data_IF_991006153770
#
_entry.id   IF_991006153770
#
_cell.length_a   1.000
_cell.length_b   1.000
_cell.length_c   1.000
_cell.angle_alpha   90.00
_cell.angle_beta   90.00
_cell.angle_gamma   90.00
#
_symmetry.space_group_name_H-M   'P 1'
#
loop_
_entity.id
_entity.type
_entity.pdbx_description
1 polymer ?
#
# COMPACT_ATOMS: atom_id res chain seq x y z
N UNK A 1 0.85 23.49 -23.67
CA UNK A 1 1.11 23.69 -22.40
C UNK A 1 2.77 24.11 -22.95
N UNK A 2 3.60 25.18 -22.38
CA UNK A 2 4.96 25.47 -22.53
C UNK A 2 5.98 25.37 -21.43
N UNK A 3 5.48 26.11 -19.85
CA UNK A 3 6.34 26.11 -18.58
C UNK A 3 5.65 25.65 -17.48
N UNK A 4 5.82 25.66 -16.62
CA UNK A 4 4.62 25.61 -15.53
C UNK A 4 4.12 26.65 -14.57
N UNK A 5 4.79 27.77 -15.13
CA UNK A 5 4.35 29.10 -14.76
C UNK A 5 3.09 29.44 -15.07
N UNK A 6 2.73 28.81 -16.54
CA UNK A 6 1.60 29.21 -17.46
C UNK A 6 1.08 27.94 -16.80
N UNK A 7 -0.45 28.63 -17.18
CA UNK A 7 -2.13 27.31 -16.61
C UNK A 7 -1.54 25.71 -17.17
N UNK A 8 -1.90 24.72 -16.43
CA UNK A 8 -1.61 23.89 -17.04
C UNK A 8 -2.51 22.84 -17.89
N UNK A 9 -2.62 21.53 -18.26
CA UNK A 9 -3.05 20.91 -18.45
C UNK A 9 -5.03 21.23 -18.39
N UNK A 10 -6.17 21.38 -19.32
CA UNK A 10 -7.37 21.63 -19.94
C UNK A 10 -7.91 20.47 -19.47
N UNK A 11 -8.32 19.47 -18.82
CA UNK A 11 -9.27 18.37 -18.66
C UNK A 11 -10.95 18.18 -18.45
N UNK A 12 -11.69 18.07 -19.96
CA UNK A 12 -12.88 18.24 -20.31
C UNK A 12 -13.34 16.42 -21.04
N UNK A 13 -14.44 16.31 -20.30
CA UNK A 13 -14.88 15.13 -21.17
C UNK A 13 -15.82 15.63 -22.50
N UNK A 14 -15.25 14.09 -23.44
CA UNK A 14 -16.18 14.57 -24.73
C UNK A 14 -16.93 13.66 -24.77
N UNK A 15 -18.40 14.19 -25.38
CA UNK A 15 -19.42 13.34 -25.95
C UNK A 15 -18.99 12.37 -27.19
N UNK A 16 -19.90 12.08 -27.85
CA UNK A 16 -20.00 10.90 -28.69
C UNK A 16 -19.81 11.71 -30.28
N UNK A 17 -20.13 13.25 -30.15
CA UNK A 17 -19.98 14.11 -31.38
C UNK A 17 -18.92 15.10 -31.09
N UNK A 18 -18.13 14.29 -30.64
CA UNK A 18 -16.30 15.24 -29.64
C UNK A 18 -17.27 16.48 -29.24
N UNK A 19 -18.21 16.96 -29.03
CA UNK A 19 -18.58 17.97 -28.22
C UNK A 19 -18.31 17.74 -26.61
N UNK A 20 -17.25 18.79 -26.53
CA UNK A 20 -16.81 19.16 -25.57
C UNK A 20 -17.49 20.27 -24.32
N UNK A 21 -17.38 19.87 -22.69
CA UNK A 21 -18.19 19.80 -21.81
C UNK A 21 -17.47 21.35 -21.37
N UNK A 22 -18.02 21.94 -20.01
CA UNK A 22 -16.82 22.76 -19.43
C UNK A 22 -15.62 21.68 -18.97
N UNK A 23 -14.42 22.29 -18.71
CA UNK A 23 -13.64 21.87 -17.96
C UNK A 23 -13.46 21.28 -16.44
N UNK A 24 -13.66 19.94 -16.35
CA UNK A 24 -13.46 18.94 -14.57
C UNK A 24 -12.29 20.17 -14.08
N UNK A 25 -11.05 20.69 -14.87
CA UNK A 25 -10.18 21.29 -14.35
C UNK A 25 -9.59 21.86 -15.20
N UNK A 26 -9.44 23.37 -15.74
CA UNK A 26 -8.87 24.26 -16.33
C UNK A 26 -6.95 24.47 -16.59
N UNK A 27 -6.30 24.71 -15.57
CA UNK A 27 -5.16 24.90 -15.32
C UNK A 27 -4.51 23.84 -14.14
N UNK A 28 -5.02 22.32 -14.85
CA UNK A 28 -4.17 21.33 -13.67
C UNK A 28 -2.69 21.98 -13.24
N UNK A 29 -2.36 21.92 -11.98
CA UNK A 29 -1.17 21.57 -11.26
C UNK A 29 0.06 22.79 -11.83
N UNK A 30 -0.48 24.50 -11.82
CA UNK A 30 -0.17 25.39 -12.16
C UNK A 30 0.83 25.81 -11.16
N UNK A 31 1.98 26.58 -11.71
CA UNK A 31 2.85 27.11 -10.47
C UNK A 31 3.16 28.73 -10.90
N UNK A 32 2.20 29.41 -10.91
CA UNK A 32 1.64 30.74 -11.70
C UNK A 32 2.16 31.68 -10.75
N UNK A 33 3.18 33.01 -11.52
CA UNK A 33 3.52 34.09 -10.81
C UNK A 33 1.92 35.32 -10.13
N UNK A 34 0.81 34.96 -11.20
CA UNK A 34 0.20 36.83 -10.90
C UNK A 34 -0.81 35.64 -10.49
N UNK A 35 -1.27 35.02 -9.91
CA UNK A 35 -2.77 34.14 -9.57
C UNK A 35 -2.89 34.54 -7.97
N UNK A 36 -1.75 34.77 -7.08
CA UNK A 36 -2.24 34.64 -5.70
C UNK A 36 -3.08 35.72 -5.47
N UNK A 37 -3.65 35.13 -4.30
CA UNK A 37 -4.95 35.87 -3.50
C UNK A 37 -4.63 37.29 -3.18
N UNK A 38 -5.60 38.18 -3.42
CA UNK A 38 -5.28 39.61 -3.17
C UNK A 38 -5.13 39.54 -1.59
N UNK A 39 -3.54 40.22 -1.37
CA UNK A 39 -2.75 40.66 -0.40
C UNK A 39 -1.35 39.40 -0.35
N UNK A 40 -1.20 38.79 -1.31
CA UNK A 40 -0.06 37.66 -1.46
C UNK A 40 1.26 38.29 -1.25
N UNK A 41 2.06 37.52 0.21
CA UNK A 41 3.13 37.65 0.45
C UNK A 41 4.58 37.21 -0.48
N UNK A 42 4.33 36.45 -1.23
CA UNK A 42 5.18 35.51 -1.75
C UNK A 42 4.88 34.75 -3.04
N UNK A 43 5.86 34.45 -4.10
CA UNK A 43 5.27 33.75 -4.94
C UNK A 43 5.25 32.36 -4.69
N UNK A 44 4.16 31.69 -5.58
CA UNK A 44 3.91 29.95 -5.37
C UNK A 44 5.23 29.09 -5.39
N UNK A 45 6.45 29.31 -6.06
CA UNK A 45 7.61 28.77 -5.67
C UNK A 45 8.16 29.69 -4.56
N UNK A 46 8.76 28.78 -3.82
CA UNK A 46 9.97 29.49 -2.67
C UNK A 46 11.11 27.94 -3.16
N UNK A 47 12.24 28.99 -3.07
CA UNK A 47 13.32 28.31 -3.45
C UNK A 47 14.65 28.34 -2.37
N UNK A 48 14.73 27.68 -1.16
CA UNK A 48 15.58 27.86 -0.26
C UNK A 48 15.17 29.41 0.73
N UNK A 49 13.78 29.57 1.02
CA UNK A 49 12.68 30.61 1.50
C UNK A 49 12.87 32.13 0.51
N UNK A 50 13.50 31.77 -1.21
CA UNK A 50 13.27 33.14 -1.52
C UNK A 50 12.40 33.05 -2.91
N UNK A 51 11.40 33.56 -3.12
CA UNK A 51 10.63 33.61 -4.33
C UNK A 51 11.35 33.19 -5.57
N UNK A 52 10.89 32.36 -6.00
CA UNK A 52 11.46 32.00 -6.97
C UNK A 52 10.74 32.29 -8.83
N UNK A 53 11.01 32.14 -9.74
CA UNK A 53 10.57 32.23 -11.11
C UNK A 53 11.00 31.52 -12.24
N UNK A 54 9.93 31.02 -13.07
CA UNK A 54 10.64 30.50 -14.26
C UNK A 54 9.90 31.72 -15.25
N UNK A 55 9.82 31.39 -16.34
CA UNK A 55 10.10 32.32 -17.06
C UNK A 55 8.62 33.09 -17.64
N UNK A 56 7.47 32.15 -17.71
CA UNK A 56 6.24 32.37 -18.07
C UNK A 56 5.79 33.27 -16.16
N UNK A 57 5.98 33.11 -15.25
CA UNK A 57 5.74 33.59 -14.04
C UNK A 57 6.54 34.72 -14.03
N UNK A 58 7.69 34.82 -14.16
CA UNK A 58 8.06 35.59 -14.32
C UNK A 58 7.47 37.29 -15.53
N UNK A 59 7.56 37.01 -16.26
CA UNK A 59 7.16 37.79 -17.40
C UNK A 59 5.36 38.40 -16.72
N UNK A 60 4.73 37.79 -16.02
CA UNK A 60 3.38 37.47 -15.19
C UNK A 60 3.68 38.68 -13.46
N UNK A 61 4.41 38.66 -13.29
CA UNK A 61 5.13 38.78 -11.81
C UNK A 61 5.26 40.53 -12.25
N UNK A 62 6.09 40.78 -13.33
CA UNK A 62 6.79 42.42 -13.29
C UNK A 62 6.15 43.51 -13.94
N UNK A 63 5.05 43.47 -13.52
CA UNK A 63 3.66 44.83 -13.49
C UNK A 63 3.39 45.12 -15.18
N UNK A 64 3.85 44.02 -15.87
CA UNK A 64 3.01 44.74 -17.13
C UNK A 64 3.13 43.62 -18.17
N UNK A 65 4.16 42.40 -18.28
CA UNK A 65 4.66 41.53 -19.60
C UNK A 65 5.57 41.90 -20.25
N UNK A 66 6.32 42.73 -19.72
CA UNK A 66 7.51 43.56 -19.83
C UNK A 66 8.36 42.40 -20.20
N UNK A 67 8.53 42.68 -21.92
CA UNK A 67 9.93 41.00 -22.67
C UNK A 67 10.74 41.61 -21.91
N UNK A 68 11.43 41.01 -20.56
CA UNK A 68 12.51 40.50 -20.19
C UNK A 68 13.64 39.75 -20.43
N UNK A 69 13.95 39.36 -21.92
CA UNK A 69 14.55 39.59 -22.52
C UNK A 69 15.64 38.23 -21.98
N UNK A 70 16.79 38.16 -22.67
CA UNK A 70 17.37 36.66 -22.68
C UNK A 70 17.83 36.39 -21.11
N UNK A 71 17.10 36.82 -19.92
CA UNK A 71 18.08 36.86 -18.89
C UNK A 71 16.97 35.20 -18.20
N UNK A 72 16.11 35.02 -18.51
CA UNK A 72 15.49 33.90 -18.00
C UNK A 72 15.45 32.74 -19.08
N UNK A 73 15.63 31.61 -18.40
CA UNK A 73 15.91 30.04 -18.07
C UNK A 73 14.92 29.89 -19.46
N UNK A 74 15.16 29.67 -21.20
CA UNK A 74 14.71 28.84 -21.79
C UNK A 74 13.82 27.66 -21.54
N UNK A 75 12.47 27.33 -21.62
CA UNK A 75 11.91 25.98 -21.33
C UNK A 75 12.32 25.30 -22.91
N UNK A 76 13.14 24.02 -22.79
CA UNK A 76 13.25 22.63 -23.22
C UNK A 76 12.08 22.29 -23.61
N UNK A 77 11.39 22.35 -24.57
CA UNK A 77 9.74 21.56 -24.79
C UNK A 77 9.85 20.56 -25.92
N UNK A 78 9.22 19.25 -25.18
CA UNK A 78 9.21 18.57 -26.27
C UNK A 78 7.18 18.03 -26.24
N UNK A 79 6.66 17.57 -27.41
CA UNK A 79 5.55 16.85 -27.67
C UNK A 79 5.18 16.19 -28.62
N UNK A 80 4.62 14.92 -28.32
CA UNK A 80 4.03 13.95 -29.00
C UNK A 80 2.82 13.52 -28.92
N UNK A 81 2.32 12.92 -29.82
CA UNK A 81 0.82 12.44 -30.50
C UNK A 81 0.72 11.46 -31.08
N UNK A 82 0.70 10.03 -30.44
CA UNK A 82 0.29 8.66 -31.10
C UNK A 82 -0.93 9.14 -32.18
N UNK A 83 -0.55 9.02 -33.41
CA UNK A 83 -1.66 9.24 -34.53
C UNK A 83 -2.72 7.80 -34.39
N UNK A 84 -2.49 7.20 -33.79
CA UNK A 84 -3.37 6.06 -33.78
C UNK A 84 -4.56 6.26 -32.77
N UNK A 85 -3.96 6.80 -31.35
CA UNK A 85 -5.21 6.40 -31.03
C UNK A 85 -5.12 8.08 -30.12
N UNK A 86 -4.47 9.10 -30.86
CA UNK A 86 -4.57 10.38 -30.56
C UNK A 86 -4.37 10.92 -29.06
N UNK A 87 -3.21 9.63 -28.20
CA UNK A 87 -2.95 10.58 -27.05
C UNK A 87 -1.63 11.16 -26.95
N UNK A 88 -1.60 12.00 -25.80
CA UNK A 88 -0.61 12.78 -25.91
C UNK A 88 0.92 12.96 -24.95
N UNK A 89 1.82 12.95 -25.00
CA UNK A 89 2.77 13.03 -24.36
C UNK A 89 3.52 14.35 -24.37
N UNK A 90 3.88 15.35 -23.24
CA UNK A 90 4.70 16.43 -23.41
C UNK A 90 5.48 16.42 -22.39
N UNK A 91 6.63 16.70 -22.46
CA UNK A 91 7.81 17.06 -21.57
C UNK A 91 8.42 18.72 -21.40
N UNK A 92 8.62 19.42 -20.56
CA UNK A 92 9.25 20.65 -20.42
C UNK A 92 10.38 20.33 -19.15
N UNK A 93 11.58 20.84 -19.73
CA UNK A 93 12.65 21.22 -18.32
C UNK A 93 13.18 22.85 -18.87
N UNK A 94 13.03 23.48 -17.46
CA UNK A 94 13.17 24.47 -17.37
C UNK A 94 13.49 24.86 -15.49
N UNK A 95 14.75 25.79 -15.84
CA UNK A 95 15.31 26.07 -15.32
C UNK A 95 14.74 27.10 -14.15
N UNK A 96 15.00 27.66 -12.98
CA UNK A 96 14.17 28.27 -11.78
C UNK A 96 15.59 29.37 -11.50
N UNK A 97 14.72 30.72 -11.02
CA UNK A 97 15.99 31.87 -10.90
C UNK A 97 14.99 32.86 -9.57
N UNK A 98 16.09 33.30 -8.84
CA UNK A 98 15.92 33.77 -7.75
C UNK A 98 16.31 35.70 -8.22
N UNK A 99 15.93 37.05 -7.53
CA UNK A 99 15.98 37.74 -7.91
C UNK A 99 17.81 37.53 -6.70
N UNK A 100 18.55 38.55 -7.56
CA UNK A 100 20.34 38.46 -6.85
C UNK A 100 20.20 39.01 -5.85
N UNK A 101 19.51 40.30 -5.40
CA UNK A 101 19.37 41.03 -4.05
C UNK A 101 18.28 40.75 -3.51
N UNK A 102 17.53 40.31 -2.06
CA UNK A 102 16.77 40.45 -1.56
C UNK A 102 15.65 41.52 -1.78
N UNK A 103 14.18 41.16 -2.37
CA UNK A 103 13.27 42.18 -2.52
C UNK A 103 11.98 41.47 -1.73
N UNK A 104 11.43 42.60 -1.30
CA UNK A 104 9.75 42.59 -0.87
C UNK A 104 9.35 41.87 -2.32
N UNK A 105 7.92 41.01 -1.90
CA UNK A 105 6.90 40.49 -3.09
C UNK A 105 5.60 41.89 -3.01
N UNK A 106 5.32 42.09 -3.78
CA UNK A 106 5.73 41.25 -5.37
C UNK A 106 7.33 41.71 -6.27
N UNK A 107 7.54 41.51 -6.83
CA UNK A 107 9.20 42.16 -7.34
C UNK A 107 8.59 42.96 -8.75
N UNK A 108 9.08 43.86 -9.03
CA UNK A 108 9.40 44.73 -10.00
C UNK A 108 10.61 44.82 -11.02
N UNK A 109 10.42 45.11 -11.94
CA UNK A 109 11.57 45.45 -12.63
C UNK A 109 12.74 46.27 -12.41
N UNK A 110 11.79 47.39 -11.62
CA UNK A 110 12.97 48.12 -10.69
C UNK A 110 13.98 47.84 -9.37
N UNK A 111 12.91 46.82 -8.81
CA UNK A 111 13.44 45.89 -7.70
C UNK A 111 14.38 44.71 -7.58
N UNK A 112 13.69 43.90 -9.23
CA UNK A 112 14.67 43.12 -9.29
C UNK A 112 14.94 42.77 -10.44
N UNK A 113 15.95 43.79 -10.86
CA UNK A 113 16.51 44.25 -12.47
C UNK A 113 17.63 42.79 -12.39
N UNK A 114 18.24 42.07 -11.96
CA UNK A 114 19.06 41.27 -11.75
C UNK A 114 18.35 39.92 -11.02
N UNK A 115 18.88 38.12 -12.25
CA UNK A 115 18.24 37.03 -12.04
C UNK A 115 19.74 35.91 -11.42
N UNK A 116 19.68 35.57 -10.37
CA UNK A 116 20.61 34.65 -10.24
C UNK A 116 19.53 33.02 -10.36
N UNK A 117 20.44 31.96 -10.87
CA UNK A 117 20.23 30.72 -10.48
C UNK A 117 19.55 30.24 -9.70
N UNK A 118 18.26 29.62 -9.15
CA UNK A 118 17.94 28.84 -8.21
C UNK A 118 18.38 27.97 -7.91
N UNK A 119 19.57 27.06 -8.62
CA UNK A 119 20.24 26.16 -7.79
C UNK A 119 19.22 24.63 -8.58
N UNK A 120 18.18 24.64 -9.17
CA UNK A 120 17.28 24.17 -9.15
C UNK A 120 16.42 24.07 -10.73
N UNK A 121 16.22 22.86 -11.61
CA UNK A 121 15.72 22.68 -12.77
C UNK A 121 14.31 21.50 -12.20
N UNK A 122 12.90 22.32 -12.74
CA UNK A 122 11.82 21.55 -12.97
C UNK A 122 11.89 20.69 -14.41
N UNK A 123 11.92 19.16 -14.23
CA UNK A 123 11.48 18.57 -15.90
C UNK A 123 10.12 18.20 -15.47
N UNK A 124 8.69 18.68 -15.70
CA UNK A 124 7.61 17.72 -16.11
C UNK A 124 7.05 17.15 -17.14
N UNK A 125 6.82 15.96 -17.01
CA UNK A 125 6.19 15.36 -17.52
C UNK A 125 5.08 14.81 -17.30
N UNK A 126 3.94 15.30 -18.88
CA UNK A 126 2.55 14.66 -18.90
C UNK A 126 2.05 13.81 -20.12
N UNK A 127 1.33 12.97 -19.52
CA UNK A 127 0.79 12.13 -20.11
C UNK A 127 -0.71 11.58 -20.45
N UNK A 128 -1.36 11.92 -21.41
CA UNK A 128 -3.13 11.63 -21.64
C UNK A 128 -3.35 9.77 -21.67
N UNK A 129 -3.89 9.40 -20.89
CA UNK A 129 -4.79 8.16 -21.43
C UNK A 129 -5.92 7.95 -21.42
N UNK A 130 -6.79 6.99 -21.36
CA UNK A 130 -8.00 6.45 -21.21
C UNK A 130 -9.13 7.67 -22.07
N UNK A 131 -8.45 7.68 -23.27
CA UNK A 131 -8.94 8.51 -24.33
C UNK A 131 -9.24 9.74 -24.48
N UNK A 132 -8.05 10.31 -23.79
CA UNK A 132 -8.13 11.60 -23.00
C UNK A 132 -8.64 11.90 -21.73
N UNK A 133 -9.61 11.30 -21.25
CA UNK A 133 -9.32 11.92 -19.94
C UNK A 133 -9.10 11.28 -18.71
N UNK A 134 -8.03 11.10 -18.86
CA UNK A 134 -7.06 11.48 -17.48
C UNK A 134 -5.99 11.36 -18.24
N UNK A 135 -4.95 12.42 -17.46
CA UNK A 135 -4.24 13.04 -17.88
C UNK A 135 -3.45 12.72 -16.61
N UNK A 136 -1.72 12.34 -16.48
CA UNK A 136 -0.71 12.31 -15.46
C UNK A 136 0.32 12.85 -15.75
N UNK A 137 0.77 13.81 -14.29
CA UNK A 137 1.74 14.40 -14.24
C UNK A 137 2.38 14.68 -13.59
N UNK A 138 3.85 14.39 -13.70
CA UNK A 138 4.83 14.05 -13.03
C UNK A 138 5.96 15.24 -13.13
N UNK A 139 6.18 15.86 -11.76
CA UNK A 139 7.31 17.16 -11.49
C UNK A 139 8.29 16.56 -10.93
N UNK A 140 9.66 16.69 -11.43
CA UNK A 140 10.95 16.06 -10.94
C UNK A 140 11.93 17.24 -11.02
N UNK A 141 12.13 17.29 -9.72
CA UNK A 141 12.98 18.78 -9.31
C UNK A 141 14.20 18.13 -9.12
N UNK A 142 15.34 18.59 -9.92
CA UNK A 142 16.78 18.31 -9.53
C UNK A 142 17.33 19.63 -9.41
N UNK A 143 18.70 18.84 -8.42
CA UNK A 143 19.96 20.13 -8.52
C UNK A 143 20.84 20.32 -9.38
N UNK A 144 20.77 21.51 -9.22
CA UNK A 144 21.52 21.37 -11.08
C UNK A 144 23.57 22.07 -10.45
N UNK A 145 23.28 22.63 -8.74
CA UNK A 145 24.48 22.80 -8.48
C UNK A 145 25.41 21.78 -7.38
N UNK A 146 24.63 20.97 -7.28
CA UNK A 146 25.21 19.74 -6.45
C UNK A 146 24.78 20.14 -5.10
N UNK A 147 24.10 21.15 -4.69
CA UNK A 147 23.52 21.34 -3.40
C UNK A 147 22.56 20.90 -2.77
N UNK A 148 21.64 20.62 -1.81
CA UNK A 148 20.46 20.44 -1.28
C UNK A 148 19.72 21.71 -1.48
N UNK A 149 18.18 21.69 -1.97
CA UNK A 149 17.57 22.92 -1.70
C UNK A 149 16.25 22.63 -0.68
N UNK A 150 15.32 23.16 -0.28
CA UNK A 150 14.56 23.35 0.40
C UNK A 150 13.41 24.17 -0.61
N UNK A 151 12.34 23.20 -1.24
CA UNK A 151 11.40 23.77 -1.99
C UNK A 151 9.83 24.10 -0.92
N UNK A 152 8.99 25.27 -1.14
CA UNK A 152 7.91 25.37 -0.65
C UNK A 152 7.02 26.06 -1.93
N UNK A 153 6.42 25.10 -2.75
CA UNK A 153 5.50 25.66 -3.62
C UNK A 153 3.86 25.15 -3.18
N UNK A 154 3.10 25.56 -3.99
CA UNK A 154 1.32 25.49 -3.78
C UNK A 154 1.31 25.60 -5.54
N UNK A 155 0.94 24.31 -5.64
CA UNK A 155 0.25 23.97 -6.84
C UNK A 155 -1.46 24.62 -6.86
N UNK A 156 -1.21 25.03 -8.24
CA UNK A 156 -2.49 26.03 -8.53
C UNK A 156 -3.70 24.65 -9.24
N UNK A 157 -4.52 24.57 -9.35
CA UNK A 157 -5.89 23.99 -9.78
C UNK A 157 -6.87 24.53 -9.71
N UNK A 158 -7.48 24.86 -11.33
CA UNK A 158 -8.78 25.68 -11.80
C UNK A 158 -10.13 24.85 -12.28
N UNK A 159 -10.91 24.33 -11.51
CA UNK A 159 -11.87 23.74 -11.60
C UNK A 159 -13.19 24.59 -12.27
N UNK A 160 -13.49 24.23 -13.45
CA UNK A 160 -14.19 24.58 -14.28
C UNK A 160 -14.06 25.88 -14.91
N UNK A 161 -14.68 26.67 -15.74
CA UNK A 161 -14.20 28.20 -16.00
C UNK A 161 -15.34 28.86 -15.61
N UNK A 162 -14.30 30.46 -15.13
CA UNK A 162 -15.44 30.83 -14.18
C UNK A 162 -16.21 31.63 -14.71
N UNK A 163 -17.24 31.82 -16.45
CA UNK A 163 -18.55 32.23 -16.62
C UNK A 163 -19.33 31.38 -16.69
N UNK A 164 -19.47 30.35 -16.22
CA UNK A 164 -20.23 29.57 -16.23
C UNK A 164 -20.72 28.79 -15.01
N UNK A 165 -20.47 28.90 -13.76
CA UNK A 165 -21.59 28.90 -12.80
C UNK A 165 -20.56 29.60 -11.56
N UNK A 166 -20.85 29.81 -9.98
CA UNK A 166 -20.79 30.71 -8.80
C UNK A 166 -20.33 29.47 -8.49
N UNK A 167 -21.21 28.11 -7.86
CA UNK A 167 -21.13 27.00 -6.94
C UNK A 167 -20.35 25.58 -7.81
N UNK A 168 -19.19 25.96 -7.18
CA UNK A 168 -18.24 24.49 -7.48
C UNK A 168 -18.48 23.12 -6.26
N UNK A 169 -18.06 21.93 -6.98
CA UNK A 169 -18.51 21.13 -5.49
C UNK A 169 -17.04 20.56 -5.24
N UNK A 170 -16.56 20.21 -4.53
CA UNK A 170 -15.60 19.35 -3.98
C UNK A 170 -15.50 18.59 -2.43
N UNK A 171 -15.29 17.38 -2.61
CA UNK A 171 -15.42 16.15 -2.57
C UNK A 171 -13.77 15.48 -1.87
N UNK A 172 -13.28 16.23 -0.42
CA UNK A 172 -11.62 15.75 -0.31
C UNK A 172 -11.66 14.69 0.67
N UNK A 173 -10.50 13.85 0.35
CA UNK A 173 -10.50 12.86 1.01
C UNK A 173 -11.04 13.06 2.83
N UNK A 174 -11.62 11.83 3.01
CA UNK A 174 -12.59 11.58 4.58
C UNK A 174 -13.64 12.39 4.43
N UNK A 175 -14.25 13.18 3.56
CA UNK A 175 -15.46 13.81 3.12
C UNK A 175 -16.28 12.38 2.72
N UNK A 176 -17.57 12.50 2.69
CA UNK A 176 -18.89 11.83 1.89
C UNK A 176 -19.60 12.53 1.09
N UNK A 177 -19.32 13.81 0.82
CA UNK A 177 -20.50 14.82 0.13
C UNK A 177 -19.38 15.58 -0.56
N UNK A 178 -20.40 16.29 -1.38
CA UNK A 178 -19.32 17.65 -2.16
C UNK A 178 -19.82 19.37 -1.39
N UNK A 179 -18.66 19.80 -0.94
CA UNK A 179 -18.57 20.84 -0.76
C UNK A 179 -18.68 22.30 -1.66
N UNK A 180 -19.43 23.13 -1.54
CA UNK A 180 -18.65 24.43 -2.40
C UNK A 180 -17.87 25.19 -1.19
N UNK A 181 -16.86 25.61 -1.46
CA UNK A 181 -15.43 26.78 -0.85
C UNK A 181 -15.66 28.35 -1.58
N UNK A 182 -14.94 29.10 -0.69
CA UNK A 182 -14.87 30.31 -1.11
C UNK A 182 -13.56 30.70 -1.16
N UNK A 183 -12.76 31.99 -1.31
CA UNK A 183 -11.86 32.71 -1.03
C UNK A 183 -11.56 32.45 0.25
N UNK A 184 -10.69 32.31 0.69
CA UNK A 184 -9.61 32.03 1.91
C UNK A 184 -10.23 30.80 3.07
N UNK A 185 -10.96 30.16 2.52
CA UNK A 185 -11.50 28.73 3.19
C UNK A 185 -9.83 27.66 2.83
N UNK A 186 -9.37 27.00 4.52
CA UNK A 186 -8.19 26.16 4.34
C UNK A 186 -9.13 25.01 4.68
N UNK A 187 -8.28 23.96 4.60
CA UNK A 187 -8.27 22.41 4.76
C UNK A 187 -6.93 22.35 5.29
N UNK A 188 -6.73 21.28 5.96
CA UNK A 188 -5.37 20.50 6.62
C UNK A 188 -5.13 19.30 5.69
N UNK A 189 -3.75 18.87 5.97
CA UNK A 189 -3.55 17.75 5.24
C UNK A 189 -4.43 17.00 5.53
N UNK A 190 -4.68 16.10 3.94
CA UNK A 190 -5.45 14.45 4.07
C UNK A 190 -4.58 13.38 4.68
N UNK A 191 -4.88 12.32 4.60
CA UNK A 191 -4.64 11.49 5.61
C UNK A 191 -3.32 10.95 4.33
N UNK A 192 -2.52 9.71 5.17
CA UNK A 192 -1.21 9.35 4.54
C UNK A 192 -1.64 8.86 3.26
N UNK A 193 -0.43 8.64 2.11
CA UNK A 193 -0.82 7.87 1.03
C UNK A 193 -1.30 8.57 -0.15
N UNK A 194 -1.78 7.65 -1.28
CA UNK A 194 -2.44 8.64 -2.15
C UNK A 194 -3.63 8.75 -1.52
N UNK A 195 -4.66 9.83 -2.64
CA UNK A 195 -5.90 10.31 -2.25
C UNK A 195 -6.35 11.08 -3.47
N UNK A 196 -7.57 11.55 -3.72
CA UNK A 196 -8.50 12.17 -4.46
C UNK A 196 -9.65 13.37 -4.17
N UNK A 197 -9.32 14.34 -4.72
CA UNK A 197 -10.21 15.78 -4.38
C UNK A 197 -11.40 15.48 -5.41
N UNK A 198 -12.48 14.75 -5.17
CA UNK A 198 -13.48 14.69 -6.82
C UNK A 198 -14.18 16.02 -7.04
N UNK A 199 -14.32 16.56 -7.64
CA UNK A 199 -14.67 18.07 -8.54
C UNK A 199 -15.91 17.79 -9.29
N UNK A 200 -16.98 18.82 -8.93
CA UNK A 200 -17.47 19.28 -10.05
C UNK A 200 -17.79 20.98 -10.35
N UNK A 201 -17.56 20.92 -11.70
CA UNK A 201 -17.83 22.44 -12.80
C UNK A 201 -18.99 22.71 -12.01
N UNK A 202 -20.32 22.30 -11.46
CA UNK A 202 -20.95 22.98 -11.35
C UNK A 202 -22.44 22.08 -10.27
N UNK A 203 -22.29 22.61 -9.02
CA UNK A 203 -22.70 21.60 -7.95
C UNK A 203 -24.26 21.70 -7.88
N UNK A 204 -25.00 22.63 -8.78
CA UNK A 204 -26.31 22.62 -9.26
C UNK A 204 -27.05 21.79 -10.38
N UNK A 205 -25.98 21.64 -11.13
CA UNK A 205 -26.36 20.98 -12.66
C UNK A 205 -26.56 19.29 -12.43
N UNK A 206 -27.60 19.01 -12.74
CA UNK A 206 -27.70 17.72 -12.68
C UNK A 206 -26.73 16.40 -13.37
N UNK A 207 -26.30 15.93 -12.05
CA UNK A 207 -25.09 14.49 -12.65
C UNK A 207 -25.25 14.22 -14.10
N UNK A 208 -24.11 13.99 -14.91
CA UNK A 208 -24.12 14.04 -16.25
C UNK A 208 -24.55 14.59 -16.93
N UNK A 209 -24.60 15.97 -16.73
CA UNK A 209 -25.02 17.49 -17.64
C UNK A 209 -23.82 17.29 -18.77
N UNK A 210 -24.54 17.16 -20.08
CA UNK A 210 -23.36 17.07 -21.14
C UNK A 210 -22.75 18.29 -21.35
N UNK A 211 -23.50 19.85 -20.24
CA UNK A 211 -22.94 20.85 -20.55
C UNK A 211 -21.81 21.18 -19.22
N UNK A 212 -21.36 20.19 -18.35
CA UNK A 212 -20.70 20.44 -16.94
C UNK A 212 -20.08 19.44 -17.00
N UNK A 213 -19.45 19.30 -16.22
CA UNK A 213 -18.30 17.88 -16.09
C UNK A 213 -18.03 17.79 -14.23
N UNK A 214 -17.88 16.15 -14.27
CA UNK A 214 -16.97 15.79 -13.26
C UNK A 214 -15.83 15.41 -13.29
N UNK A 215 -14.68 15.29 -11.91
CA UNK A 215 -13.32 15.11 -12.19
C UNK A 215 -12.68 14.51 -11.35
N UNK A 216 -11.57 14.27 -10.79
CA UNK A 216 -10.56 14.05 -9.56
C UNK A 216 -9.28 14.60 -9.85
N UNK A 217 -8.63 15.22 -8.73
CA UNK A 217 -7.25 15.78 -8.57
C UNK A 217 -6.54 14.73 -7.69
N UNK A 218 -5.81 13.49 -8.46
CA UNK A 218 -5.20 12.32 -7.12
C UNK A 218 -3.97 12.53 -7.22
N UNK A 219 -3.57 12.85 -6.03
CA UNK A 219 -2.18 12.98 -5.71
C UNK A 219 -1.04 11.69 -4.76
N UNK A 220 0.04 11.56 -5.18
CA UNK A 220 0.36 10.31 -4.68
C UNK A 220 1.26 10.07 -3.58
N UNK A 221 1.10 11.70 -3.02
CA UNK A 221 1.59 12.03 -1.66
C UNK A 221 1.01 13.07 -1.32
N UNK A 222 0.39 13.53 0.25
CA UNK A 222 -0.75 14.23 0.27
C UNK A 222 0.01 15.36 0.39
N UNK A 223 -0.65 16.81 0.18
CA UNK A 223 -0.40 18.11 0.29
C UNK A 223 -0.74 18.05 1.96
N UNK A 224 0.39 19.42 2.39
CA UNK A 224 0.87 19.60 3.74
C UNK A 224 -1.05 20.35 3.90
N UNK A 225 -1.32 21.35 3.12
CA UNK A 225 -2.71 21.44 3.22
C UNK A 225 -3.48 22.38 2.14
N UNK A 226 -4.55 22.69 2.20
CA UNK A 226 -5.15 23.27 0.94
C UNK A 226 -5.55 25.01 1.06
N UNK A 227 -5.44 25.87 0.16
CA UNK A 227 -6.21 26.91 0.20
C UNK A 227 -7.07 27.66 -0.73
N UNK A 228 -7.93 27.62 -0.62
CA UNK A 228 -8.74 28.29 -1.68
C UNK A 228 -8.48 30.01 -1.90
N UNK A 229 -8.10 30.07 -3.24
CA UNK A 229 -8.02 31.63 -3.29
C UNK A 229 -9.74 32.24 -4.47
N UNK A 230 -10.24 31.52 -4.96
CA UNK A 230 -11.77 31.70 -5.41
C UNK A 230 -12.31 30.46 -5.08
N UNK A 231 -13.64 30.55 -5.55
CA UNK A 231 -14.71 29.48 -5.62
C UNK A 231 -14.53 28.52 -6.42
N UNK A 232 -13.02 28.61 -7.09
CA UNK A 232 -12.87 27.39 -8.56
C UNK A 232 -11.59 27.52 -8.22
N UNK A 233 -10.52 27.74 -7.45
CA UNK A 233 -9.50 27.73 -7.92
C UNK A 233 -8.84 27.47 -6.22
N UNK A 234 -8.23 26.67 -5.83
CA UNK A 234 -7.47 26.44 -4.46
C UNK A 234 -5.90 26.47 -4.95
N UNK A 235 -5.02 26.41 -3.68
CA UNK A 235 -3.51 26.24 -3.76
C UNK A 235 -3.30 24.83 -2.79
N UNK A 236 -2.71 24.01 -3.21
CA UNK A 236 -1.92 22.70 -2.82
C UNK A 236 -0.60 23.08 -2.24
N UNK A 237 -0.39 23.39 -0.97
CA UNK A 237 0.58 23.46 -0.13
C UNK A 237 1.58 22.04 -0.65
N UNK A 238 2.91 22.07 -1.19
CA UNK A 238 3.95 21.37 -0.66
C UNK A 238 5.24 21.64 0.07
N UNK A 239 5.52 20.97 0.73
CA UNK A 239 7.57 21.51 1.12
C UNK A 239 7.70 20.07 1.06
N UNK A 240 8.92 20.39 -0.47
CA UNK A 240 10.05 19.31 -1.05
C UNK A 240 11.12 19.50 -0.08
N UNK A 241 12.03 18.23 -0.41
CA UNK A 241 13.90 18.11 0.08
C UNK A 241 14.40 17.95 -1.59
N UNK A 242 14.93 18.81 -2.08
CA UNK A 242 15.90 18.28 -3.47
C UNK A 242 17.03 18.16 -2.84
N UNK A 243 17.58 16.60 -2.92
CA UNK A 243 18.94 16.15 -2.26
C UNK A 243 20.15 16.69 -2.93
N UNK A 244 21.03 16.86 -2.57
CA UNK A 244 22.57 17.42 -3.14
C UNK A 244 22.85 16.23 -4.37
N UNK A 245 22.93 17.03 -5.29
CA UNK A 245 23.28 16.68 -6.98
C UNK A 245 22.11 15.45 -7.28
N UNK A 246 20.91 15.13 -6.42
CA UNK A 246 19.33 14.72 -6.51
C UNK A 246 18.72 15.35 -7.21
N UNK A 247 17.46 14.47 -7.39
CA UNK A 247 16.46 15.00 -7.40
C UNK A 247 15.20 14.29 -6.25
N UNK A 248 13.75 15.38 -6.45
CA UNK A 248 12.77 14.23 -5.62
C UNK A 248 11.57 14.80 -7.35
N UNK A 249 10.49 14.24 -6.87
CA UNK A 249 9.29 13.94 -7.60
C UNK A 249 8.05 14.29 -7.00
N UNK A 250 6.86 14.98 -7.61
CA UNK A 250 5.43 14.98 -7.36
C UNK A 250 4.90 14.50 -8.50
N UNK A 251 3.73 13.53 -8.16
CA UNK A 251 2.77 12.92 -9.61
C UNK A 251 1.13 13.32 -9.02
N UNK A 252 0.60 14.26 -9.91
CA UNK A 252 -0.45 14.16 -9.80
C UNK A 252 -1.44 13.29 -11.44
N UNK A 253 -2.36 12.56 -11.13
CA UNK A 253 -3.45 12.04 -11.98
C UNK A 253 -4.85 12.92 -12.13
N UNK A 254 -5.19 13.55 -12.84
CA UNK A 254 -6.02 14.25 -13.30
C UNK A 254 -7.16 13.36 -13.96
N UNK A 255 -8.25 13.42 -13.73
CA UNK A 255 -9.14 13.31 -14.43
C UNK A 255 -10.52 13.36 -14.78
N UNK A 256 -11.28 13.65 -15.63
CA UNK A 256 -12.70 13.87 -16.08
C UNK A 256 -13.97 13.20 -16.74
N UNK A 257 -15.02 13.23 -16.39
CA UNK A 257 -16.06 12.21 -16.54
C UNK A 257 -17.54 13.57 -17.02
N UNK A 258 -18.49 12.83 -16.93
CA UNK A 258 -19.98 13.43 -17.20
C UNK A 258 -20.57 13.70 -16.16
N UNK A 259 -19.71 12.21 -15.49
CA UNK A 259 -20.45 11.26 -14.37
C UNK A 259 -19.95 11.06 -13.05
N UNK A 260 -20.46 11.44 -11.80
CA UNK A 260 -19.89 11.55 -10.86
C UNK A 260 -19.34 10.29 -10.42
N UNK A 261 -19.94 9.14 -10.90
CA UNK A 261 -19.77 7.57 -10.51
C UNK A 261 -18.28 7.13 -11.14
N UNK A 262 -18.53 7.80 -12.65
CA UNK A 262 -17.02 7.27 -13.72
C UNK A 262 -16.32 8.09 -13.15
N UNK A 263 -16.13 9.68 -12.91
CA UNK A 263 -15.02 10.66 -12.27
C UNK A 263 -14.57 9.60 -10.97
N UNK A 264 -15.36 9.21 -10.62
CA UNK A 264 -15.02 8.35 -8.73
C UNK A 264 -14.08 6.95 -8.96
N UNK A 265 -14.72 5.95 -9.80
CA UNK A 265 -14.01 5.24 -10.73
C UNK A 265 -12.53 5.40 -11.21
N UNK A 266 -12.59 6.28 -11.93
CA UNK A 266 -11.05 6.86 -12.21
C UNK A 266 -10.24 7.34 -11.37
N UNK A 267 -10.54 8.21 -10.37
CA UNK A 267 -9.80 8.41 -9.26
C UNK A 267 -9.48 7.31 -8.46
N UNK A 268 -10.12 6.10 -7.98
CA UNK A 268 -9.89 5.17 -7.46
C UNK A 268 -8.71 3.98 -8.57
N UNK A 269 -9.30 4.25 -9.40
CA UNK A 269 -7.55 3.58 -10.63
C UNK A 269 -6.84 4.30 -10.16
N UNK A 270 -7.10 5.46 -10.46
CA UNK A 270 -5.65 7.02 -10.08
C UNK A 270 -4.85 6.64 -8.81
N UNK A 271 -5.78 6.01 -7.83
CA UNK A 271 -4.92 6.00 -6.65
C UNK A 271 -4.46 4.39 -6.78
N UNK A 272 -4.52 3.69 -7.09
CA UNK A 272 -4.18 2.11 -7.42
C UNK A 272 -2.51 2.24 -8.47
N UNK A 273 -2.95 3.19 -8.95
CA UNK A 273 -1.91 3.70 -10.34
C UNK A 273 -0.64 3.91 -9.61
N UNK A 274 -0.66 4.97 -8.48
CA UNK A 274 0.20 5.18 -7.26
C UNK A 274 0.72 4.18 -6.09
N UNK A 275 -0.36 3.45 -5.86
CA UNK A 275 -0.28 2.77 -5.24
C UNK A 275 -0.79 1.48 -5.61
N UNK A 276 0.21 0.45 -6.21
CA UNK A 276 -0.70 -0.84 -6.70
C UNK A 276 -1.14 -1.67 -5.64
N UNK A 277 -1.94 -2.69 -5.83
CA UNK A 277 -2.90 -3.60 -5.21
C UNK A 277 -1.69 -4.66 -4.59
N UNK A 278 -1.05 -4.92 -3.23
CA UNK A 278 0.22 -5.95 -2.85
C UNK A 278 -0.66 -6.71 -1.96
N UNK A 279 -0.88 -8.17 -2.01
CA UNK A 279 -1.20 -8.91 -0.84
C UNK A 279 0.02 -9.98 -0.64
N UNK A 280 0.52 -9.92 1.22
CA UNK A 280 1.24 -10.75 1.47
C UNK A 280 1.15 -11.73 2.63
N UNK A 281 1.71 -12.92 2.52
CA UNK A 281 1.39 -14.09 3.90
C UNK A 281 2.28 -13.72 4.55
N UNK A 282 2.65 -13.34 5.78
CA UNK A 282 3.79 -13.27 6.84
C UNK A 282 4.17 -14.69 7.77
N UNK A 283 2.94 -15.25 8.23
CA UNK A 283 2.81 -16.60 9.12
C UNK A 283 1.61 -17.44 8.82
N UNK A 284 1.63 -18.73 8.88
CA UNK A 284 3.04 -19.23 9.16
C UNK A 284 3.98 -19.13 7.96
N UNK A 285 5.22 -19.49 8.25
CA UNK A 285 5.98 -19.55 6.93
C UNK A 285 5.47 -20.93 6.29
N UNK A 286 5.63 -20.10 4.73
CA UNK A 286 5.52 -21.56 3.79
C UNK A 286 6.01 -23.01 4.05
N UNK A 287 4.95 -23.94 3.82
CA UNK A 287 5.93 -25.13 4.24
C UNK A 287 5.87 -25.57 5.90
N UNK A 288 5.47 -24.76 6.82
CA UNK A 288 5.29 -24.99 8.35
C UNK A 288 4.97 -26.04 8.65
N UNK A 289 5.17 -27.25 9.33
CA UNK A 289 4.42 -27.90 10.24
C UNK A 289 3.92 -28.16 11.46
N UNK A 290 2.83 -28.33 11.77
CA UNK A 290 1.66 -27.67 13.20
C UNK A 290 1.26 -29.08 13.64
N UNK A 291 1.07 -29.32 14.69
CA UNK A 291 0.46 -30.66 15.45
C UNK A 291 -1.16 -29.93 15.85
N UNK A 292 -1.37 -29.56 15.06
CA UNK A 292 -2.90 -28.39 15.77
C UNK A 292 -3.65 -28.63 14.65
N UNK A 293 -4.91 -29.19 14.72
CA UNK A 293 -5.92 -28.91 13.27
C UNK A 293 -6.42 -27.58 12.75
N UNK A 294 -5.45 -26.71 13.08
CA UNK A 294 -6.04 -25.40 12.73
C UNK A 294 -4.35 -24.24 12.86
N UNK A 295 -4.56 -23.21 11.63
CA UNK A 295 -3.49 -22.51 11.52
C UNK A 295 -4.27 -21.10 12.03
N UNK A 296 -3.55 -20.51 12.82
CA UNK A 296 -3.28 -18.60 12.38
C UNK A 296 -2.49 -18.18 11.07
N UNK A 297 -3.04 -17.88 10.16
CA UNK A 297 -2.61 -17.26 8.91
C UNK A 297 -2.80 -15.69 9.41
N UNK A 298 -1.79 -14.87 8.90
CA UNK A 298 -1.22 -13.53 9.07
C UNK A 298 -0.74 -12.29 8.00
N UNK A 299 -1.30 -11.62 7.63
CA UNK A 299 -0.53 -10.85 6.71
C UNK A 299 -0.98 -9.77 6.10
N UNK A 300 -0.30 -9.12 5.46
CA UNK A 300 -0.80 -7.41 4.87
C UNK A 300 -1.64 -7.80 3.20
N UNK A 301 -2.54 -6.44 3.68
CA UNK A 301 -2.93 -6.13 1.75
C UNK A 301 -2.94 -4.62 1.93
N UNK A 302 -2.26 -4.10 0.91
CA UNK A 302 -2.11 -2.61 0.68
C UNK A 302 -2.54 -2.35 -0.57
N UNK A 303 -3.37 -1.65 -0.59
CA UNK A 303 -3.58 -0.38 -2.16
C UNK A 303 -4.06 0.96 -2.21
N UNK A 304 -3.56 1.49 -2.82
CA UNK A 304 -3.92 3.35 -2.98
C UNK A 304 -5.35 3.32 -3.15
N UNK A 305 -6.34 2.64 -3.08
CA UNK A 305 -7.71 3.21 -3.43
C UNK A 305 -8.37 1.74 -2.11
N UNK A 306 -7.40 1.94 -0.65
CA UNK A 306 -7.74 1.43 -0.04
C UNK A 306 -8.27 -0.42 -0.04
N UNK A 307 -8.41 -1.09 1.24
CA UNK A 307 -8.85 -2.50 0.26
C UNK A 307 -10.52 -2.57 0.87
N UNK A 308 -10.87 -2.93 0.14
CA UNK A 308 -12.39 -3.29 0.07
C UNK A 308 -12.85 -4.52 0.90
N UNK A 309 -12.03 -6.31 0.21
CA UNK A 309 -12.21 -7.07 1.02
C UNK A 309 -10.91 -7.45 1.00
N UNK A 310 -10.92 -8.67 2.45
CA UNK A 310 -9.59 -10.17 2.03
C UNK A 310 -10.74 -10.83 2.21
N UNK A 311 -9.97 -12.38 1.57
CA UNK A 311 -10.86 -13.71 1.74
C UNK A 311 -9.40 -14.58 2.35
N UNK A 312 -9.40 -15.53 3.12
CA UNK A 312 -8.62 -16.20 3.34
C UNK A 312 -9.23 -17.66 3.44
N UNK A 313 -8.72 -18.60 2.75
CA UNK A 313 -9.44 -20.05 2.61
C UNK A 313 -11.02 -19.59 2.13
N UNK A 314 -11.54 -18.67 1.83
CA UNK A 314 -12.94 -18.61 1.03
C UNK A 314 -13.36 -17.49 2.67
N UNK A 315 -12.74 -17.37 3.51
CA UNK A 315 -13.66 -16.36 4.71
C UNK A 315 -12.93 -14.77 4.61
N UNK A 316 -14.18 -14.09 4.41
CA UNK A 316 -13.89 -12.88 4.43
C UNK A 316 -13.22 -12.54 6.35
N UNK A 317 -12.19 -11.62 6.03
CA UNK A 317 -11.36 -11.20 7.34
C UNK A 317 -11.54 -9.61 7.17
N UNK A 318 -11.39 -9.09 8.52
CA UNK A 318 -11.45 -7.88 8.71
C UNK A 318 -10.03 -7.31 8.43
N UNK A 319 -9.48 -6.01 8.02
CA UNK A 319 -8.08 -5.82 7.21
C UNK A 319 -8.27 -4.68 8.46
N UNK A 320 -7.10 -4.56 9.46
CA UNK A 320 -7.05 -3.32 10.53
C UNK A 320 -5.65 -2.38 9.50
N UNK A 321 -5.52 -1.19 10.73
CA UNK A 321 -4.74 -0.29 10.61
C UNK A 321 -3.17 -0.60 9.33
N UNK A 322 -2.67 0.08 8.66
CA UNK A 322 -1.54 -0.90 7.82
C UNK A 322 -1.77 -1.73 6.91
N UNK A 323 -3.36 -2.26 6.43
CA UNK A 323 -3.42 -3.35 5.64
C UNK A 323 -3.17 -4.79 6.50
N UNK A 324 -3.38 -4.85 7.43
CA UNK A 324 -2.65 -5.65 8.05
C UNK A 324 -4.23 -7.05 8.59
N UNK A 325 -3.93 -8.15 8.21
CA UNK A 325 -5.04 -8.81 8.75
C UNK A 325 -4.83 -10.44 9.25
N UNK A 326 -5.60 -11.12 9.93
CA UNK A 326 -5.36 -12.12 10.65
C UNK A 326 -7.07 -12.87 10.28
N UNK A 327 -6.53 -14.78 10.05
CA UNK A 327 -7.81 -15.61 9.55
C UNK A 327 -7.11 -16.85 10.73
N UNK A 328 -8.01 -17.52 11.47
CA UNK A 328 -7.75 -18.80 12.12
C UNK A 328 -8.34 -19.96 10.68
N UNK A 329 -7.67 -20.85 10.13
CA UNK A 329 -8.27 -22.00 9.38
C UNK A 329 -8.19 -23.21 9.49
N UNK A 330 -8.87 -23.61 9.70
CA UNK A 330 -9.18 -25.41 10.13
C UNK A 330 -8.10 -25.85 8.77
N UNK A 331 -7.68 -27.13 9.16
CA UNK A 331 -6.45 -27.80 8.43
C UNK A 331 -6.92 -29.35 8.14
N UNK A 332 -6.68 -29.58 7.28
CA UNK A 332 -7.12 -31.46 6.96
C UNK A 332 -5.33 -31.81 7.27
N UNK A 333 -5.32 -33.08 7.95
CA UNK A 333 -4.38 -33.57 7.99
C UNK A 333 -3.31 -34.08 6.28
N UNK A 334 -2.55 -33.86 6.66
CA UNK A 334 -1.60 -33.62 5.77
C UNK A 334 -0.99 -31.89 4.44
N UNK A 335 -0.73 -31.65 3.61
CA UNK A 335 -0.06 -30.83 3.30
C UNK A 335 -1.74 -29.95 2.96
N UNK A 336 -2.09 -28.36 3.11
CA UNK A 336 -2.85 -27.96 3.16
C UNK A 336 -2.51 -26.54 2.30
N UNK A 337 -2.99 -25.80 1.22
CA UNK A 337 -2.77 -24.86 0.38
C UNK A 337 -4.05 -23.83 1.16
N UNK A 338 -3.55 -22.82 1.62
CA UNK A 338 -4.45 -21.45 1.78
C UNK A 338 -4.18 -20.86 1.11
N UNK A 339 -5.25 -20.31 0.26
CA UNK A 339 -5.33 -19.20 -0.78
C UNK A 339 -5.91 -18.11 0.20
N UNK A 340 -5.40 -16.44 -0.41
CA UNK A 340 -5.57 -15.43 0.74
C UNK A 340 -5.62 -14.56 -1.30
N UNK A 341 -7.18 -13.92 -1.19
CA UNK A 341 -7.91 -12.85 -2.13
C UNK A 341 -8.07 -11.72 -1.73
N UNK A 342 -7.23 -10.45 -1.77
CA UNK A 342 -7.50 -9.27 -2.01
C UNK A 342 -8.39 -8.30 -2.77
N UNK A 343 -8.71 -7.68 -2.36
CA UNK A 343 -9.75 -6.94 -3.61
C UNK A 343 -9.55 -5.29 -2.97
N UNK A 344 -9.13 -4.52 -4.24
CA UNK A 344 -9.23 -2.91 -3.16
C UNK A 344 -10.38 -2.09 -3.57
N UNK A 345 -10.65 -0.80 -3.60
CA UNK A 345 -12.05 -0.30 -3.86
C UNK A 345 -11.82 0.15 -5.18
N UNK A 346 -10.67 0.24 -6.21
CA UNK A 346 -11.32 -0.17 -7.85
C UNK A 346 -11.81 -1.38 -7.85
N UNK A 347 -12.19 -2.43 -7.13
CA UNK A 347 -12.12 -4.10 -7.80
C UNK A 347 -11.15 -4.79 -8.44
N UNK A 348 -9.88 -4.55 -8.29
CA UNK A 348 -8.73 -5.10 -8.92
C UNK A 348 -8.66 -6.15 -7.77
N UNK A 349 -7.82 -7.46 -7.78
CA UNK A 349 -7.52 -8.57 -7.48
C UNK A 349 -6.23 -8.83 -7.15
N UNK A 350 -5.29 -9.26 -6.15
CA UNK A 350 -4.43 -9.84 -5.92
C UNK A 350 -4.55 -10.72 -5.19
N UNK A 351 -3.51 -12.03 -5.08
CA UNK A 351 -3.75 -13.70 -4.88
C UNK A 351 -2.48 -13.69 -3.81
N UNK A 352 -2.51 -14.38 -2.67
CA UNK A 352 -1.27 -14.94 -2.19
C UNK A 352 -1.40 -16.43 -1.84
N UNK A 353 -0.81 -17.03 -1.78
CA UNK A 353 -0.93 -18.10 -1.04
C UNK A 353 0.34 -19.13 -0.20
N UNK A 354 0.17 -19.33 0.55
CA UNK A 354 0.93 -20.34 1.70
C UNK A 354 0.33 -22.36 1.76
N UNK A 355 1.67 -22.76 2.36
CA UNK A 355 1.77 -24.62 2.37
C UNK A 355 1.18 -24.31 4.04
N UNK A 356 0.61 -25.37 4.33
CA UNK A 356 0.78 -25.93 6.02
C UNK A 356 0.71 -27.27 5.77
N UNK A 357 1.79 -27.88 6.55
CA UNK A 357 1.09 -29.53 6.68
C UNK A 357 0.69 -29.44 8.21
N UNK A 358 -0.47 -29.87 8.35
CA UNK A 358 -0.93 -30.36 9.94
C UNK A 358 0.00 -32.48 9.55
N UNK A 359 0.13 -32.42 10.68
CA UNK A 359 0.79 -33.44 11.02
C UNK A 359 0.48 -34.06 12.85
N UNK A 360 -0.51 -35.06 12.08
CA UNK A 360 -1.56 -36.11 13.53
C UNK A 360 -0.59 -36.07 14.67
N UNK A 361 -0.79 -35.94 15.84
CA UNK A 361 -0.28 -36.12 16.85
C UNK A 361 0.37 -38.57 16.49
N UNK A 362 1.71 -38.13 16.77
CA UNK A 362 1.81 -39.78 16.83
C UNK A 362 1.10 -40.89 17.94
N UNK A 363 -0.18 -41.97 17.58
CA UNK A 363 -0.31 -42.47 18.72
C UNK A 363 0.75 -42.74 19.53
N UNK A 364 -0.45 -42.98 21.04
CA UNK A 364 0.68 -43.34 21.94
C UNK A 364 0.86 -44.42 21.96
N UNK A 365 2.23 -44.84 22.48
CA UNK A 365 2.96 -46.37 21.44
C UNK A 365 1.92 -47.28 22.58
N UNK A 366 1.74 -48.45 22.30
CA UNK A 366 0.89 -49.42 23.11
C UNK A 366 2.10 -49.05 24.86
N UNK A 367 1.30 -49.57 25.80
CA UNK A 367 2.17 -49.71 26.94
C UNK A 367 2.48 -51.23 27.10
N UNK A 368 3.49 -51.33 27.37
CA UNK A 368 4.19 -52.91 27.30
C UNK A 368 3.67 -53.67 28.27
N UNK A 369 3.34 -54.80 28.28
CA UNK A 369 2.39 -55.32 28.84
C UNK A 369 3.71 -56.87 29.73
N UNK A 370 3.59 -57.16 30.36
CA UNK A 370 4.25 -58.38 31.40
C UNK A 370 3.35 -59.60 30.48
N UNK A 371 3.79 -60.33 29.61
CA UNK A 371 2.95 -62.03 29.94
C UNK A 371 4.30 -62.64 30.37
N UNK A 372 3.77 -63.71 31.39
CA UNK A 372 4.68 -64.47 32.06
C UNK A 372 4.91 -65.57 30.53
N UNK A 373 6.33 -65.49 30.89
CA UNK A 373 6.89 -66.63 29.79
C UNK A 373 7.27 -67.82 30.52
N UNK A 374 7.39 -68.86 29.47
CA UNK A 374 7.40 -70.19 29.95
C UNK A 374 8.75 -70.28 30.63
N UNK A 375 8.76 -70.65 32.24
CA UNK A 375 10.18 -70.77 32.70
C UNK A 375 10.41 -72.02 33.77
N UNK A 376 9.46 -72.73 33.51
CA UNK A 376 9.26 -74.25 33.77
C UNK A 376 10.50 -75.01 33.03
N UNK A 377 11.59 -75.69 34.45
CA UNK A 377 12.58 -76.31 33.81
C UNK A 377 13.84 -75.45 33.81
N UNK A 378 13.83 -73.81 33.76
CA UNK A 378 14.72 -73.27 33.58
C UNK A 378 15.52 -73.13 34.79
N UNK A 379 17.19 -73.14 34.76
CA UNK A 379 17.71 -72.24 36.20
C UNK A 379 17.29 -71.21 36.33
N UNK A 380 17.40 -70.52 37.90
CA UNK A 380 17.09 -69.23 38.45
C UNK A 380 17.21 -68.29 37.80
N UNK A 381 18.69 -67.95 37.19
CA UNK A 381 19.08 -66.87 36.46
C UNK A 381 18.50 -66.64 35.41
N UNK A 382 18.12 -68.01 34.06
CA UNK A 382 17.62 -67.51 32.87
C UNK A 382 16.27 -67.02 33.06
N UNK A 383 15.37 -68.28 34.17
CA UNK A 383 13.96 -67.66 34.35
C UNK A 383 13.98 -65.95 34.66
N UNK A 384 14.77 -65.36 35.34
CA UNK A 384 14.82 -64.31 36.07
C UNK A 384 15.27 -63.04 34.87
N UNK A 385 16.19 -63.22 33.74
CA UNK A 385 16.44 -62.97 32.30
C UNK A 385 14.91 -62.89 31.61
N UNK A 386 14.56 -64.04 31.52
CA UNK A 386 12.71 -64.27 30.62
C UNK A 386 11.76 -63.28 31.16
N UNK A 387 11.80 -63.50 32.58
CA UNK A 387 10.99 -62.20 32.99
C UNK A 387 11.44 -60.70 32.77
N UNK A 388 12.24 -60.60 32.60
CA UNK A 388 12.41 -59.02 32.68
C UNK A 388 12.50 -58.68 31.64
N UNK A 389 12.85 -59.30 30.56
CA UNK A 389 12.88 -59.59 28.86
C UNK A 389 11.25 -59.68 28.82
N UNK A 390 10.51 -60.25 29.23
CA UNK A 390 8.95 -59.96 28.93
C UNK A 390 8.15 -59.08 29.95
N UNK A 391 9.02 -58.16 30.01
CA UNK A 391 8.49 -56.99 30.98
C UNK A 391 7.59 -57.07 32.49
N UNK A 392 8.11 -58.08 32.92
CA UNK A 392 7.66 -58.49 34.33
C UNK A 392 8.96 -58.53 35.27
N UNK A 393 8.23 -58.10 36.54
CA UNK A 393 9.66 -58.23 37.54
C UNK A 393 9.52 -59.22 38.39
N UNK A 394 10.45 -59.44 39.09
CA UNK A 394 10.58 -60.79 39.99
C UNK A 394 10.30 -60.55 40.88
N UNK A 395 9.38 -61.38 41.32
CA UNK A 395 8.87 -61.83 42.29
C UNK A 395 9.74 -62.36 43.80
N UNK A 396 8.42 -63.21 44.89
CA UNK A 396 9.45 -63.69 45.95
C UNK A 396 9.75 -65.17 45.08
N UNK A 397 10.84 -65.32 45.95
CA UNK A 397 11.39 -66.74 45.07
C UNK A 397 11.26 -67.43 46.56
N UNK A 398 10.23 -68.68 45.86
CA UNK A 398 9.86 -69.67 46.85
C UNK A 398 10.54 -71.27 46.65
N UNK A 399 10.92 -71.95 47.09
CA UNK A 399 11.84 -73.22 47.45
C UNK A 399 10.89 -74.33 47.86
N UNK A 400 10.45 -75.80 47.08
CA UNK A 400 9.44 -76.49 46.76
C UNK A 400 9.96 -77.61 46.61
N UNK A 401 10.01 -79.01 47.45
CA UNK A 401 10.10 -80.55 47.16
C UNK A 401 9.41 -80.49 45.37
N UNK A 402 10.47 -81.35 44.85
CA UNK A 402 9.96 -81.60 43.76
C UNK A 402 10.59 -83.21 43.49
N UNK A 403 9.56 -83.50 42.88
CA UNK A 403 10.38 -85.56 42.77
C UNK A 403 10.69 -85.41 41.18
N UNK A 404 9.91 -84.39 40.57
CA UNK A 404 9.60 -84.46 38.83
C UNK A 404 10.67 -83.63 37.95
N UNK A 405 11.64 -82.92 39.03
CA UNK A 405 12.22 -81.03 38.55
C UNK A 405 13.62 -81.53 39.59
N UNK A 406 14.88 -81.26 38.68
CA UNK A 406 15.68 -81.52 39.43
C UNK A 406 16.33 -80.26 40.40
N UNK A 407 16.73 -80.12 40.70
CA UNK A 407 17.28 -79.23 42.48
C UNK A 407 17.66 -77.78 41.86
N UNK A 408 17.37 -76.86 42.00
CA UNK A 408 17.85 -75.54 41.45
C UNK A 408 16.99 -74.87 40.25
N UNK A 409 16.23 -76.06 39.57
CA UNK A 409 15.42 -75.42 38.44
C UNK A 409 13.62 -75.11 38.57
N UNK A 410 13.11 -73.91 37.97
CA UNK A 410 11.65 -73.98 38.42
C UNK A 410 11.03 -75.31 37.69
N UNK A 411 10.13 -74.86 39.00
CA UNK A 411 8.79 -76.06 39.02
C UNK A 411 7.94 -75.07 38.39
N UNK A 412 7.56 -73.72 38.77
CA UNK A 412 6.39 -73.33 38.14
C UNK A 412 6.16 -71.52 38.74
N UNK A 413 6.05 -70.76 38.11
CA UNK A 413 5.61 -69.35 38.21
C UNK A 413 3.59 -69.30 38.96
N UNK A 414 3.85 -68.14 39.41
CA UNK A 414 2.35 -67.44 40.06
C UNK A 414 2.92 -66.13 39.86
N UNK A 415 2.30 -65.43 39.07
CA UNK A 415 0.79 -65.98 38.10
C UNK A 415 1.33 -66.94 37.25
N UNK A 416 0.68 -67.73 36.46
CA UNK A 416 1.12 -68.89 35.50
C UNK A 416 1.59 -68.57 34.15
N UNK A 417 2.56 -69.49 33.58
CA UNK A 417 2.57 -69.13 31.88
C UNK A 417 1.63 -68.42 31.08
N UNK A 418 1.85 -67.81 30.11
CA UNK A 418 0.65 -66.70 29.46
C UNK A 418 -0.21 -65.83 29.97
N UNK A 419 -0.45 -65.65 31.46
CA UNK A 419 -0.74 -64.33 31.62
C UNK A 419 -0.60 -63.40 31.58
N UNK A 420 -1.54 -61.94 31.11
CA UNK A 420 -0.94 -61.49 31.09
C UNK A 420 -1.58 -59.62 32.03
N UNK A 421 -0.39 -59.10 32.45
CA UNK A 421 -0.45 -58.17 33.35
C UNK A 421 -0.07 -56.50 32.80
N UNK A 422 -0.18 -55.31 33.63
CA UNK A 422 0.91 -53.99 33.00
C UNK A 422 2.01 -54.72 33.27
N UNK A 423 3.05 -54.11 32.87
CA UNK A 423 4.65 -54.02 32.87
C UNK A 423 5.09 -53.67 34.29
N UNK A 424 5.80 -54.69 34.72
CA UNK A 424 6.69 -54.27 36.11
C UNK A 424 5.82 -55.76 37.26
N UNK A 425 4.84 -55.97 36.57
CA UNK A 425 3.88 -57.10 37.41
C UNK A 425 4.61 -58.50 38.03
N UNK A 426 4.68 -58.43 39.32
CA UNK A 426 5.52 -59.63 40.16
C UNK A 426 5.13 -60.96 39.74
N UNK A 427 6.29 -61.84 39.36
CA UNK A 427 5.79 -63.16 39.10
C UNK A 427 6.95 -64.32 40.33
N UNK A 428 6.20 -64.75 40.97
CA UNK A 428 7.03 -65.40 42.12
C UNK A 428 7.32 -66.77 41.09
N UNK A 429 8.44 -66.92 41.54
CA UNK A 429 9.45 -68.16 40.91
C UNK A 429 9.35 -69.52 42.41
N UNK A 430 8.60 -70.09 41.99
CA UNK A 430 9.14 -71.76 43.23
C UNK A 430 10.28 -72.83 41.99
N UNK A 431 10.94 -73.03 43.10
CA UNK A 431 12.07 -73.38 42.74
C UNK A 431 12.33 -75.11 43.19
N UNK A 432 12.78 -75.92 42.25
CA UNK A 432 12.95 -77.36 43.59
C UNK A 432 14.08 -77.21 44.14
N UNK A 433 13.75 -78.02 45.14
CA UNK A 433 15.05 -78.38 46.39
C UNK A 433 15.41 -79.75 46.56
N UNK A 434 15.28 -80.57 45.15
CA UNK A 434 14.86 -82.01 44.78
C UNK A 434 13.85 -82.75 45.22
N UNK A 435 14.04 -84.26 45.67
CA UNK A 435 12.76 -85.08 46.14
C UNK A 435 12.30 -84.59 47.93
#
# INVERSE_FOLDING_TARGET
>A
WRTPGSCGPAIAPLDSSFGQANAAINCAGSLLGSNLPVGGSRSEVQIDGQDAYDAASAQAVFSGGEDLGANFPVPRVSVNSDPGNGLAQSQTVEGWVVCSSPVSYPPTSTTCPTFAPAGVQLHRDIATSDGGLVVTMTDTWSSTDARAHSLDLLYDDIVGLTAFSTQRGYEFPGQSAFTAYGQGASLPAPGPGPGSILVRSNLAAADGDPSEAAGAITFATPPSGFTFVGNNEFEEHRILQVPAGGSTSVTYIYSSAFAIAQARALALTAQDHLQPLAVSVTSPANGATTSTPSATVTGTATAGSGISSVLVAGQTVPVGPGGAWSATVPLAPGPNTISVLATDGAGATAQGQLGVIYQLPAPPLPAARCKVPRTKGMKLSAAEKALRRAHCRVGRIKRVRSKKIARGRVTSTKPGVGRRFPAGHKVEIFLSKGA
#
